data_IF_761986978238
#
_entry.id   IF_761986978238
#
_cell.length_a   1.000
_cell.length_b   1.000
_cell.length_c   1.000
_cell.angle_alpha   90.00
_cell.angle_beta   90.00
_cell.angle_gamma   90.00
#
_symmetry.space_group_name_H-M   'P 1'
#
loop_
_entity.id
_entity.type
_entity.pdbx_description
1 polymer ?
#
# COMPACT_ATOMS: atom_id res chain seq x y z
N UNK A 1 26.49 -2.65 0.01
CA UNK A 1 25.07 -2.31 0.74
C UNK A 1 24.26 -3.83 0.08
N UNK A 2 23.83 -4.16 1.27
CA UNK A 2 22.87 -5.19 0.88
C UNK A 2 21.02 -5.04 0.54
N UNK A 3 20.37 -5.53 -0.53
CA UNK A 3 19.26 -5.18 -0.75
C UNK A 3 17.99 -5.37 0.63
N UNK A 4 18.06 -6.20 1.74
CA UNK A 4 17.51 -6.11 2.63
C UNK A 4 18.22 -5.58 3.93
N UNK A 5 19.13 -4.83 4.03
CA UNK A 5 19.53 -3.83 4.67
C UNK A 5 19.29 -2.79 4.25
N UNK A 6 19.44 -2.20 3.14
CA UNK A 6 18.60 -1.03 2.78
C UNK A 6 16.99 -0.62 2.77
N UNK A 7 16.41 -2.37 2.81
CA UNK A 7 14.57 -2.11 2.64
C UNK A 7 14.62 -1.60 4.16
N UNK A 8 15.32 -2.11 5.30
CA UNK A 8 15.11 -2.53 7.06
C UNK A 8 15.23 -0.81 7.06
N UNK A 9 16.55 -0.02 6.59
CA UNK A 9 16.96 0.69 7.04
C UNK A 9 16.14 1.74 6.60
N UNK A 10 15.74 1.81 5.37
CA UNK A 10 14.94 2.73 3.97
C UNK A 10 13.33 2.94 4.90
N UNK A 11 12.85 1.82 5.87
CA UNK A 11 11.47 1.67 6.33
C UNK A 11 11.91 2.95 7.35
N UNK A 12 12.91 3.32 7.95
CA UNK A 12 13.26 3.96 9.34
C UNK A 12 13.17 5.59 8.78
N UNK A 13 13.62 5.68 7.37
CA UNK A 13 14.16 6.80 7.04
C UNK A 13 12.95 7.67 5.86
N UNK A 14 12.52 9.04 5.91
CA UNK A 14 11.91 9.27 4.88
C UNK A 14 12.63 9.56 3.78
N UNK A 15 12.06 9.29 1.93
CA UNK A 15 12.30 9.23 1.30
C UNK A 15 12.11 10.65 0.78
N UNK A 16 13.52 11.12 0.15
CA UNK A 16 13.49 12.21 -0.65
C UNK A 16 12.88 12.93 -1.39
N UNK A 17 12.81 12.05 -2.56
CA UNK A 17 12.14 12.13 -3.68
C UNK A 17 11.83 10.57 -4.00
N UNK A 18 10.69 10.32 -3.57
CA UNK A 18 9.86 9.03 -4.27
C UNK A 18 9.05 9.85 -5.68
N UNK A 19 9.44 8.52 -6.72
CA UNK A 19 9.11 8.46 -7.71
C UNK A 19 7.35 7.95 -8.12
N UNK A 20 7.12 6.97 -7.08
CA UNK A 20 5.80 6.43 -7.06
C UNK A 20 4.97 7.24 -5.88
N UNK A 21 4.16 7.73 -5.58
CA UNK A 21 3.28 7.68 -4.30
C UNK A 21 1.75 7.43 -4.68
N UNK A 22 1.51 6.33 -3.74
CA UNK A 22 0.08 5.01 -3.46
C UNK A 22 -0.15 5.56 -2.40
N UNK A 23 -1.56 6.39 -2.57
CA UNK A 23 -2.45 6.31 -1.52
C UNK A 23 -3.72 5.49 -1.50
N UNK A 24 -4.21 5.03 -0.36
CA UNK A 24 -5.36 3.82 -0.36
C UNK A 24 -5.82 3.89 0.97
N UNK A 25 -7.18 3.30 0.56
CA UNK A 25 -8.07 3.94 1.62
C UNK A 25 -9.05 2.03 1.37
N UNK A 26 -9.44 1.22 2.99
CA UNK A 26 -10.09 0.30 2.53
C UNK A 26 -11.02 0.26 3.35
N UNK A 27 -12.17 0.12 3.11
CA UNK A 27 -13.35 -0.78 4.99
C UNK A 27 -14.15 -1.68 4.18
N UNK A 28 -15.17 -1.83 4.93
CA UNK A 28 -16.13 -2.60 5.09
C UNK A 28 -17.54 -2.63 5.51
N UNK A 29 -18.86 -2.79 4.93
CA UNK A 29 -20.34 -2.56 5.17
C UNK A 29 -20.33 -3.43 6.46
N UNK A 30 -20.14 -3.15 7.30
CA UNK A 30 -20.39 -3.65 8.52
C UNK A 30 -18.77 -4.62 9.06
N UNK A 31 -18.86 -4.92 10.19
CA UNK A 31 -17.19 -5.26 10.45
C UNK A 31 -17.30 -6.28 11.05
N UNK A 32 -17.49 -8.44 10.44
CA UNK A 32 -16.95 -7.93 8.95
C UNK A 32 -18.62 -7.45 8.23
N UNK A 33 -18.24 -7.57 6.85
CA UNK A 33 -19.23 -7.05 5.63
C UNK A 33 -18.75 -6.64 4.77
N UNK A 34 -19.39 -6.58 3.73
CA UNK A 34 -19.07 -6.49 2.21
C UNK A 34 -17.53 -5.15 2.32
N UNK A 35 -16.22 -5.91 1.81
CA UNK A 35 -15.42 -5.48 1.61
C UNK A 35 -15.15 -4.43 0.52
N UNK A 36 -14.44 -3.06 0.30
CA UNK A 36 -14.35 -1.98 -0.61
C UNK A 36 -13.04 -1.27 -0.55
N UNK A 37 -12.64 -0.50 -1.36
CA UNK A 37 -11.18 0.55 -1.20
C UNK A 37 -10.93 1.00 -2.63
N UNK A 38 -10.46 1.89 -2.30
CA UNK A 38 -10.13 2.57 -3.31
C UNK A 38 -8.09 2.92 -3.82
N UNK A 39 -7.73 3.27 -4.31
CA UNK A 39 -6.27 3.64 -4.60
C UNK A 39 -6.34 4.95 -5.65
N UNK A 40 -5.03 5.36 -5.39
CA UNK A 40 -4.47 6.57 -6.19
C UNK A 40 -3.15 6.44 -6.25
N UNK A 41 -2.67 6.80 -7.53
CA UNK A 41 -1.27 6.93 -7.47
C UNK A 41 -0.70 8.02 -8.29
N UNK A 42 0.31 8.29 -8.12
CA UNK A 42 1.12 9.74 -8.74
C UNK A 42 2.79 9.45 -9.10
N UNK A 43 3.11 10.22 -10.07
CA UNK A 43 4.27 10.12 -10.17
C UNK A 43 4.81 9.39 -11.64
N UNK A 44 5.89 8.32 -11.71
CA UNK A 44 5.97 7.94 -12.36
C UNK A 44 5.25 6.89 -12.88
N UNK A 45 4.07 6.54 -12.14
CA UNK A 45 2.88 5.75 -12.25
C UNK A 45 2.11 6.08 -11.74
N UNK A 46 0.75 6.96 -12.88
CA UNK A 46 -0.20 8.01 -12.37
C UNK A 46 -1.73 6.64 -12.60
N UNK A 47 -2.27 6.46 -12.27
CA UNK A 47 -4.02 6.52 -12.32
C UNK A 47 -5.26 7.35 -12.94
N UNK A 48 -4.58 8.76 -13.14
CA UNK A 48 -5.65 9.67 -13.21
C UNK A 48 -6.83 9.85 -11.86
N UNK A 49 -7.52 9.33 -11.97
CA UNK A 49 -8.94 9.10 -11.04
C UNK A 49 -8.63 7.84 -9.87
N UNK A 50 -9.32 8.14 -9.06
CA UNK A 50 -8.74 7.12 -8.27
C UNK A 50 -9.65 5.68 -8.53
N UNK A 51 -8.70 4.80 -8.08
CA UNK A 51 -9.38 3.42 -8.98
C UNK A 51 -10.00 2.68 -7.48
N UNK A 52 -11.09 2.04 -8.04
CA UNK A 52 -12.38 1.93 -6.81
C UNK A 52 -11.90 -0.21 -7.18
N UNK A 53 -12.68 -1.02 -6.00
CA UNK A 53 -12.75 -2.55 -5.86
C UNK A 53 -13.52 -2.56 -5.01
N UNK A 54 -13.93 -3.99 -5.29
CA UNK A 54 -14.73 -4.14 -3.93
C UNK A 54 -14.43 -5.60 -3.69
N UNK A 55 -14.58 -5.95 -2.96
CA UNK A 55 -14.08 -7.59 -2.70
C UNK A 55 -15.28 -8.72 -1.94
N UNK A 56 -14.98 -10.18 -2.60
CA UNK A 56 -15.47 -11.22 -2.74
C UNK A 56 -16.12 -11.41 -1.06
N UNK A 57 -16.88 -12.05 -0.64
CA UNK A 57 -17.13 -12.39 0.79
C UNK A 57 -16.97 -11.37 1.41
N UNK A 58 -17.42 -11.69 3.12
CA UNK A 58 -17.17 -10.53 4.23
C UNK A 58 -16.01 -10.45 4.38
N UNK A 59 -15.74 -9.32 4.97
CA UNK A 59 -14.46 -8.83 4.91
C UNK A 59 -14.62 -7.89 6.03
N UNK A 60 -13.34 -7.97 6.93
CA UNK A 60 -12.88 -6.95 7.99
C UNK A 60 -12.16 -5.97 7.64
N UNK A 61 -12.73 -4.51 8.11
CA UNK A 61 -12.12 -3.36 8.01
C UNK A 61 -10.90 -3.17 7.27
N UNK A 62 -9.77 -4.42 8.63
CA UNK A 62 -8.71 -4.38 7.90
C UNK A 62 -7.74 -5.43 6.99
N UNK A 63 -8.63 -6.27 6.67
CA UNK A 63 -8.69 -7.08 5.71
C UNK A 63 -8.90 -6.12 4.33
N UNK A 64 -9.74 -5.60 4.19
CA UNK A 64 -9.73 -4.39 3.03
C UNK A 64 -8.93 -4.04 2.81
N UNK A 65 -8.31 -3.05 4.34
CA UNK A 65 -7.15 -2.26 3.76
C UNK A 65 -6.25 -2.73 3.67
N UNK A 66 -5.61 -3.94 3.94
CA UNK A 66 -4.47 -5.23 2.98
C UNK A 66 -4.96 -5.11 1.66
N UNK A 67 -6.23 -5.56 1.34
CA UNK A 67 -6.35 -5.66 -0.08
C UNK A 67 -6.59 -5.13 -0.63
N UNK A 68 -6.70 -3.77 -0.40
CA UNK A 68 -6.36 -1.97 -1.40
C UNK A 68 -4.78 -1.86 -1.44
N UNK A 69 -4.12 -1.86 -0.44
CA UNK A 69 -2.64 -1.91 -0.49
C UNK A 69 -2.47 -3.13 -1.76
N UNK A 70 -2.61 -4.06 -1.65
CA UNK A 70 -2.31 -5.18 -2.75
C UNK A 70 -2.26 -5.00 -4.32
N UNK A 71 -3.72 -4.07 -3.96
CA UNK A 71 -4.47 -4.10 -5.20
C UNK A 71 -3.60 -2.91 -6.11
N UNK A 72 -3.17 -1.61 -5.35
CA UNK A 72 -2.31 -0.27 -5.45
C UNK A 72 -1.06 -1.07 -5.92
N UNK A 73 -0.61 -1.74 -4.87
CA UNK A 73 1.04 -2.06 -5.66
C UNK A 73 0.66 -2.95 -6.93
N UNK A 74 0.15 -4.07 -6.81
CA UNK A 74 0.16 -4.44 -8.05
C UNK A 74 -0.46 -3.88 -9.60
N UNK A 75 -0.97 -2.81 -9.31
CA UNK A 75 -1.46 -1.52 -10.46
C UNK A 75 -0.28 -1.24 -10.78
N UNK A 76 0.66 -0.44 -9.93
CA UNK A 76 1.91 0.00 -9.92
C UNK A 76 3.31 -0.89 -10.96
N UNK A 77 3.19 -2.25 -10.27
CA UNK A 77 4.02 -3.25 -10.97
C UNK A 77 3.36 -3.45 -12.73
N UNK A 78 2.30 -3.73 -12.60
CA UNK A 78 1.82 -4.07 -13.83
C UNK A 78 2.43 -2.84 -15.06
N UNK A 79 1.28 -1.75 -14.60
CA UNK A 79 2.07 -0.60 -15.18
C UNK A 79 3.36 0.09 -15.92
N UNK A 80 4.31 -0.39 -14.29
CA UNK A 80 6.02 -0.09 -14.88
C UNK A 80 6.35 -1.45 -15.94
N UNK A 81 5.97 -2.24 -15.92
CA UNK A 81 6.23 -3.84 -16.78
C UNK A 81 5.67 -2.71 -18.09
N UNK A 82 4.01 -2.60 -18.13
CA UNK A 82 3.74 -2.34 -19.66
C UNK A 82 4.30 -1.10 -20.00
N UNK A 83 4.77 -0.51 -19.19
CA UNK A 83 5.86 0.85 -19.71
C UNK A 83 7.10 0.67 -20.28
N UNK A 84 7.49 -0.61 -19.98
CA UNK A 84 8.94 -0.67 -19.84
C UNK A 84 9.73 0.12 -18.84
N UNK A 85 9.36 0.57 -17.61
CA UNK A 85 10.21 0.75 -16.38
C UNK A 85 10.64 -0.57 -15.66
N UNK A 86 11.65 -0.31 -14.67
CA UNK A 86 12.17 -1.51 -14.14
C UNK A 86 12.00 -0.97 -13.01
N UNK A 87 10.74 -2.20 -12.04
CA UNK A 87 10.63 -1.61 -10.43
C UNK A 87 11.55 -1.49 -9.69
N UNK A 88 12.86 -1.98 -10.11
CA UNK A 88 14.02 -1.85 -8.68
C UNK A 88 14.69 -0.36 -8.90
N UNK A 89 13.63 0.62 -10.10
CA UNK A 89 14.27 1.51 -9.99
C UNK A 89 13.10 2.56 -9.48
N UNK A 90 12.50 2.42 -8.99
CA UNK A 90 11.33 3.20 -8.43
C UNK A 90 11.55 3.20 -7.08
N UNK A 91 11.07 4.41 -6.36
CA UNK A 91 11.21 4.64 -5.19
C UNK A 91 9.84 4.72 -4.57
N UNK A 92 9.00 4.16 -4.03
CA UNK A 92 7.69 4.47 -3.82
C UNK A 92 7.09 4.81 -1.95
N UNK A 93 6.62 5.29 -1.94
CA UNK A 93 5.78 6.02 -1.09
C UNK A 93 3.73 5.47 -0.79
N UNK A 94 4.17 4.76 0.06
CA UNK A 94 2.57 4.54 0.25
C UNK A 94 1.68 5.30 1.37
N UNK A 95 0.84 5.93 1.57
CA UNK A 95 0.01 6.68 2.54
C UNK A 95 -1.35 6.14 2.98
N UNK A 96 -1.46 5.99 4.31
CA UNK A 96 -2.65 5.09 4.83
C UNK A 96 -3.03 6.29 5.74
N UNK A 97 -4.07 6.20 6.27
CA UNK A 97 -4.48 6.31 7.63
C UNK A 97 -4.88 5.75 8.29
N UNK A 98 -4.52 4.15 7.88
CA UNK A 98 -4.78 2.78 8.67
C UNK A 98 -3.39 2.83 9.45
N UNK A 99 -3.38 3.42 10.82
CA UNK A 99 -2.03 2.57 11.66
C UNK A 99 -1.82 1.25 11.91
N UNK A 100 -2.65 0.48 11.84
CA UNK A 100 -2.43 -0.89 12.12
C UNK A 100 -1.53 -1.16 10.45
N UNK A 101 -1.92 -1.06 9.28
CA UNK A 101 -1.46 -1.66 8.42
C UNK A 101 0.22 -0.77 8.16
N UNK A 102 0.32 0.35 8.15
CA UNK A 102 1.55 1.57 8.35
C UNK A 102 2.33 0.77 9.20
N UNK A 103 1.95 0.58 10.83
CA UNK A 103 2.68 0.18 11.76
C UNK A 103 3.50 -1.26 11.19
N UNK A 104 2.39 -2.28 11.24
CA UNK A 104 2.55 -3.61 10.93
C UNK A 104 3.56 -3.84 9.53
N UNK A 105 3.45 -3.05 8.21
CA UNK A 105 4.18 -3.31 7.85
C UNK A 105 5.69 -2.35 7.73
N UNK A 106 5.50 -1.56 8.53
CA UNK A 106 6.84 -1.22 8.95
C UNK A 106 7.83 -1.97 10.06
N UNK A 107 6.61 -3.01 10.26
CA UNK A 107 7.67 -3.88 11.52
C UNK A 107 7.89 -3.55 12.53
N UNK A 108 7.28 -2.57 13.26
CA UNK A 108 6.76 -2.05 13.95
C UNK A 108 5.94 -2.36 15.47
N UNK A 109 4.97 -2.90 14.57
CA UNK A 109 4.15 -4.24 15.17
C UNK A 109 3.65 -5.64 14.45
N UNK A 110 3.57 -6.61 15.53
CA UNK A 110 3.38 -7.76 15.13
C UNK A 110 2.19 -8.04 14.30
N UNK A 111 1.99 -9.03 13.56
CA UNK A 111 0.57 -9.66 12.85
C UNK A 111 -0.01 -10.31 13.70
N UNK A 112 -0.77 -10.33 14.59
CA UNK A 112 -1.18 -11.24 15.50
C UNK A 112 -2.16 -12.09 14.62
N UNK A 113 -3.35 -11.19 14.20
CA UNK A 113 -4.41 -11.62 13.22
C UNK A 113 -4.12 -13.15 12.08
N UNK A 114 -4.42 -14.25 12.16
CA UNK A 114 -4.27 -14.62 11.06
C UNK A 114 -4.80 -14.70 10.19
N UNK A 115 -5.86 -14.10 9.61
CA UNK A 115 -6.12 -13.44 8.95
C UNK A 115 -5.53 -12.53 7.98
N UNK A 116 -5.14 -11.65 8.88
CA UNK A 116 -4.25 -10.76 8.28
C UNK A 116 -2.54 -10.90 7.48
N UNK A 117 -2.00 -12.69 8.06
CA UNK A 117 -0.51 -12.63 8.23
C UNK A 117 -0.42 -12.68 6.70
N UNK A 118 -1.31 -13.88 5.33
CA UNK A 118 -0.72 -13.83 4.57
C UNK A 118 -1.21 -12.39 3.64
N UNK A 119 -1.88 -11.49 3.68
CA UNK A 119 -2.19 -10.31 3.33
C UNK A 119 -1.15 -9.41 3.38
N UNK A 120 -0.64 -9.60 4.90
CA UNK A 120 1.21 -9.11 5.21
C UNK A 120 1.96 -8.88 3.85
N UNK A 121 2.50 -10.66 4.25
CA UNK A 121 3.57 -11.54 3.67
C UNK A 121 3.25 -10.80 2.08
N UNK A 122 2.24 -11.23 1.44
CA UNK A 122 1.82 -10.75 0.16
C UNK A 122 2.82 -9.57 -0.09
N UNK A 123 2.13 -8.28 0.88
CA UNK A 123 2.29 -6.61 0.81
C UNK A 123 3.80 -6.55 0.79
N UNK A 124 4.34 -7.46 1.77
CA UNK A 124 5.94 -7.19 2.07
C UNK A 124 7.20 -7.88 0.75
N UNK A 125 6.43 -8.83 0.18
CA UNK A 125 6.75 -9.34 -0.92
C UNK A 125 6.46 -8.46 -2.28
N UNK A 126 5.57 -8.13 -2.22
CA UNK A 126 5.62 -6.95 -3.22
C UNK A 126 6.30 -5.73 -3.45
N UNK A 127 6.51 -5.26 -1.82
CA UNK A 127 7.59 -4.41 -2.27
C UNK A 127 8.67 -4.22 -2.20
N UNK A 128 9.35 -5.55 -2.08
CA UNK A 128 10.32 -6.04 -2.10
C UNK A 128 11.04 -6.01 -3.44
N UNK A 129 10.34 -5.33 -4.49
CA UNK A 129 10.48 -5.71 -6.02
C UNK A 129 10.55 -4.22 -6.10
N UNK A 130 10.46 -3.02 -5.58
CA UNK A 130 10.92 -2.13 -5.82
C UNK A 130 12.08 -1.55 -5.21
N UNK A 131 13.33 -0.73 -5.43
CA UNK A 131 13.78 -0.38 -5.13
C UNK A 131 14.24 0.26 -3.47
N UNK A 132 13.14 0.88 -3.23
CA UNK A 132 13.04 1.59 -1.77
C UNK A 132 11.58 1.58 -1.70
N UNK A 133 11.36 1.45 -0.49
CA UNK A 133 9.31 1.79 -0.20
C UNK A 133 9.90 2.82 1.10
N UNK A 134 8.30 3.20 1.42
CA UNK A 134 8.19 3.63 2.69
C UNK A 134 6.54 3.87 3.15
N UNK A 135 6.32 3.34 4.45
CA UNK A 135 4.81 3.82 4.67
C UNK A 135 4.58 4.69 5.49
N UNK A 136 3.87 5.91 5.40
CA UNK A 136 3.43 7.02 6.01
C UNK A 136 2.10 6.68 6.56
N UNK A 137 1.93 7.39 7.70
CA UNK A 137 0.39 7.28 8.19
C UNK A 137 0.02 8.95 8.20
N UNK A 138 -0.99 9.43 7.50
CA UNK A 138 -1.28 10.52 7.78
C UNK A 138 -2.67 10.13 8.01
N UNK A 139 -3.36 11.48 8.05
CA UNK A 139 -5.20 11.63 9.08
C UNK A 139 -6.23 11.50 7.99
N UNK A 140 -7.54 10.96 8.18
CA UNK A 140 -8.35 10.97 7.52
C UNK A 140 -8.45 11.46 6.29
N UNK A 141 -8.30 12.87 6.75
CA UNK A 141 -8.99 13.83 5.56
C UNK A 141 -8.01 14.44 4.61
N UNK A 142 -6.68 13.58 5.05
CA UNK A 142 -5.90 13.85 3.70
C UNK A 142 -6.26 12.19 3.04
N UNK A 143 -6.68 11.34 3.31
CA UNK A 143 -7.05 9.99 2.64
C UNK A 143 -8.75 10.70 1.39
N UNK A 144 -9.42 11.65 2.28
CA UNK A 144 -10.70 11.82 1.89
C UNK A 144 -10.20 13.28 0.51
N UNK A 145 -9.20 13.78 0.95
CA UNK A 145 -8.39 14.54 0.03
C UNK A 145 -7.95 13.88 -1.35
N UNK A 146 -7.45 12.86 -1.39
CA UNK A 146 -6.28 12.34 -2.46
C UNK A 146 -7.63 11.23 -2.84
N UNK A 147 -8.49 10.55 -2.34
CA UNK A 147 -9.63 9.81 -2.74
C UNK A 147 -10.97 9.81 -3.06
N UNK A 148 -11.28 11.18 -2.18
CA UNK A 148 -12.66 11.86 -2.81
C UNK A 148 -13.51 11.23 -2.02
N UNK A 149 -13.52 10.54 -0.93
CA UNK A 149 -14.34 10.08 0.34
C UNK A 149 -13.68 9.37 1.66
#
# INVERSE_FOLDING_TARGET
MTANARGAAANQQALLSPNVTLVFDGGSLGNPGKGYGSFITRGAVQTGDPERREYAGRRTNNEAEYMTLLEGLRYILREAQATGQDPTTLMIEVRSDSKLVVEQISGRWKVKNEGLRPLHAEARELLRRFGNWQLTWHPRSESVRYLGH
#
